data_IF_694172587168
#
_entry.id   IF_694172587168
#
_cell.length_a   1.000
_cell.length_b   1.000
_cell.length_c   1.000
_cell.angle_alpha   90.00
_cell.angle_beta   90.00
_cell.angle_gamma   90.00
#
_symmetry.space_group_name_H-M   'P 1'
#
loop_
_entity.id
_entity.type
_entity.pdbx_description
1 polymer ?
#
# COMPACT_ATOMS: atom_id res chain seq x y z
N UNK A 1 -42.21 3.19 40.54
CA UNK A 1 -41.71 3.39 39.20
C UNK A 1 -40.30 4.06 38.77
N UNK A 2 -39.69 4.78 39.58
CA UNK A 2 -38.53 5.25 39.29
C UNK A 2 -37.50 4.45 39.12
N UNK A 3 -37.62 3.44 40.33
CA UNK A 3 -36.26 2.55 40.08
C UNK A 3 -35.85 1.37 38.66
N UNK A 4 -36.73 1.47 37.90
CA UNK A 4 -36.99 1.24 37.32
C UNK A 4 -36.68 2.04 35.52
N UNK A 5 -37.14 3.40 35.63
CA UNK A 5 -36.17 4.17 35.19
C UNK A 5 -34.87 4.09 35.30
N UNK A 6 -34.43 4.55 35.90
CA UNK A 6 -33.08 4.62 37.05
C UNK A 6 -32.18 3.44 35.94
N UNK A 7 -32.44 1.85 36.28
CA UNK A 7 -32.52 1.00 35.72
C UNK A 7 -31.91 1.22 34.20
N UNK A 8 -33.09 0.88 33.34
CA UNK A 8 -33.17 1.24 32.07
C UNK A 8 -32.09 2.44 31.92
N UNK A 9 -32.24 3.83 32.38
CA UNK A 9 -30.90 5.22 31.83
C UNK A 9 -29.59 4.27 31.81
N UNK A 10 -29.58 3.41 33.41
CA UNK A 10 -27.94 2.75 33.19
C UNK A 10 -27.52 1.97 31.96
N UNK A 11 -28.62 1.18 32.02
CA UNK A 11 -28.29 0.16 30.67
C UNK A 11 -28.19 0.53 29.47
N UNK A 12 -29.42 2.14 28.97
CA UNK A 12 -28.76 2.66 27.70
C UNK A 12 -27.27 3.49 27.74
N UNK A 13 -27.08 3.35 28.64
CA UNK A 13 -25.80 4.28 28.91
C UNK A 13 -24.53 3.24 28.80
N UNK A 14 -24.80 2.06 29.25
CA UNK A 14 -24.03 1.03 28.76
C UNK A 14 -23.94 0.60 27.45
N UNK A 15 -24.84 0.68 26.99
CA UNK A 15 -24.64 0.02 25.38
C UNK A 15 -24.21 1.41 24.98
N UNK A 16 -24.88 2.46 25.24
CA UNK A 16 -24.09 3.70 24.56
C UNK A 16 -22.58 3.69 24.23
N UNK A 17 -21.76 3.36 25.52
CA UNK A 17 -20.40 3.62 25.98
C UNK A 17 -19.94 2.04 24.96
N UNK A 18 -20.56 1.02 25.04
CA UNK A 18 -20.03 -0.31 24.24
C UNK A 18 -20.11 0.11 22.58
N UNK A 19 -21.02 1.01 22.25
CA UNK A 19 -21.25 1.06 20.66
C UNK A 19 -20.40 2.35 20.74
N UNK A 20 -19.98 2.78 21.06
CA UNK A 20 -18.79 4.57 20.86
C UNK A 20 -17.08 3.67 20.65
N UNK A 21 -17.57 2.76 21.64
CA UNK A 21 -16.44 1.90 21.91
C UNK A 21 -15.65 1.25 20.18
N UNK A 22 -17.09 0.52 20.44
CA UNK A 22 -16.90 -0.67 18.57
C UNK A 22 -16.60 0.41 17.43
N UNK A 23 -17.51 1.67 17.15
CA UNK A 23 -17.27 2.61 16.25
C UNK A 23 -15.54 3.19 16.20
N UNK A 24 -14.95 3.29 17.63
CA UNK A 24 -13.53 3.53 17.89
C UNK A 24 -12.52 2.53 16.90
N UNK A 25 -12.78 1.53 17.74
CA UNK A 25 -12.22 0.19 17.79
C UNK A 25 -12.16 -0.14 15.89
N UNK A 26 -13.03 0.25 15.33
CA UNK A 26 -13.52 0.11 13.77
C UNK A 26 -12.46 0.93 13.11
N UNK A 27 -13.04 2.47 13.16
CA UNK A 27 -12.21 3.57 12.81
C UNK A 27 -10.48 3.14 12.90
N UNK A 28 -10.10 2.87 14.42
CA UNK A 28 -8.75 2.67 14.51
C UNK A 28 -8.00 1.89 13.83
N UNK A 29 -8.35 0.43 13.22
CA UNK A 29 -8.04 -0.40 12.34
C UNK A 29 -8.49 0.31 11.23
N UNK A 30 -9.16 1.11 10.55
CA UNK A 30 -9.37 0.93 9.17
C UNK A 30 -8.33 2.36 9.20
N UNK A 31 -7.67 3.23 9.79
CA UNK A 31 -6.55 3.82 9.72
C UNK A 31 -5.15 3.42 9.70
N UNK A 32 -5.06 2.43 10.42
CA UNK A 32 -3.62 1.52 10.87
C UNK A 32 -3.76 0.71 8.97
N UNK A 33 -5.22 0.23 8.43
CA UNK A 33 -4.89 -0.74 6.94
C UNK A 33 -4.30 0.13 5.97
N UNK A 34 -4.69 1.83 5.99
CA UNK A 34 -4.83 2.97 5.44
C UNK A 34 -3.16 3.17 5.10
N UNK A 35 -2.38 3.37 6.61
CA UNK A 35 -1.21 3.57 6.62
C UNK A 35 -0.40 2.20 6.17
N UNK A 36 -0.41 1.12 6.49
CA UNK A 36 0.33 -0.16 6.23
C UNK A 36 -0.07 0.42 4.48
N UNK A 37 -1.25 -0.13 3.56
CA UNK A 37 -0.95 0.25 2.22
C UNK A 37 -0.03 1.50 1.80
N UNK A 38 -0.25 2.30 2.60
CA UNK A 38 0.66 3.67 2.35
C UNK A 38 2.27 3.44 2.19
N UNK A 39 2.41 2.81 3.59
CA UNK A 39 3.63 2.32 4.06
C UNK A 39 4.42 0.94 2.36
N UNK A 40 3.41 0.51 1.87
CA UNK A 40 4.03 -0.51 1.45
C UNK A 40 4.14 -0.21 0.15
N UNK A 41 3.09 0.57 -0.17
CA UNK A 41 3.03 0.93 -1.69
C UNK A 41 4.53 2.37 -2.31
N UNK A 42 5.06 2.92 -0.85
CA UNK A 42 6.07 3.56 -0.89
C UNK A 42 7.56 2.45 -0.77
N UNK A 43 7.60 1.80 0.15
CA UNK A 43 8.72 1.23 -0.12
C UNK A 43 8.87 0.23 -1.38
N UNK A 44 7.39 -0.35 -2.32
CA UNK A 44 7.74 -0.67 -3.43
C UNK A 44 8.37 0.32 -4.65
N UNK A 45 7.84 1.76 -4.29
CA UNK A 45 8.55 2.52 -5.32
C UNK A 45 10.47 2.75 -5.23
N UNK A 46 10.10 2.87 -3.82
CA UNK A 46 11.90 2.89 -3.36
C UNK A 46 12.97 1.80 -3.77
N UNK A 47 12.03 0.37 -3.28
CA UNK A 47 12.99 -0.30 -3.84
C UNK A 47 12.70 -0.63 -5.34
N UNK A 48 12.02 -0.60 -6.26
CA UNK A 48 12.15 -0.22 -7.41
C UNK A 48 13.62 0.96 -7.72
N UNK A 49 13.73 2.19 -7.44
CA UNK A 49 14.40 3.01 -7.95
C UNK A 49 15.16 2.45 -7.04
N UNK A 50 15.79 1.55 -6.25
CA UNK A 50 16.84 1.13 -5.96
C UNK A 50 17.27 -0.25 -6.68
N UNK A 51 16.49 -1.09 -7.48
CA UNK A 51 16.52 -2.11 -8.06
C UNK A 51 17.32 -1.64 -9.63
N UNK A 52 16.44 -0.51 -10.21
CA UNK A 52 16.83 0.45 -11.15
C UNK A 52 18.74 0.26 -11.20
N UNK A 53 18.87 0.68 -9.87
CA UNK A 53 20.17 1.61 -9.54
C UNK A 53 20.95 0.38 -9.86
N UNK A 54 20.52 -0.82 -9.42
CA UNK A 54 21.58 -2.31 -9.11
C UNK A 54 21.38 -2.57 -10.42
N UNK A 55 20.86 -2.47 -11.21
CA UNK A 55 20.85 -3.08 -12.38
C UNK A 55 21.68 -2.34 -13.21
N UNK A 56 21.97 -0.91 -13.12
CA UNK A 56 23.15 -0.43 -14.23
C UNK A 56 24.42 -0.80 -13.18
N UNK A 57 24.52 -1.39 -12.38
CA UNK A 57 26.04 -1.50 -12.09
C UNK A 57 26.17 -3.31 -11.64
N UNK A 58 25.19 -3.75 -11.91
CA UNK A 58 25.44 -5.30 -11.39
C UNK A 58 25.83 -6.33 -12.51
N UNK A 59 26.40 -7.24 -12.77
CA UNK A 59 26.80 -8.73 -13.45
C UNK A 59 25.80 -9.88 -13.37
N UNK A 60 24.82 -9.54 -12.24
CA UNK A 60 23.85 -10.68 -11.94
C UNK A 60 22.12 -9.42 -11.95
N UNK A 61 21.56 -9.15 -13.37
CA UNK A 61 20.23 -8.38 -13.01
C UNK A 61 19.27 -9.22 -12.19
N UNK A 62 19.14 -10.71 -12.32
CA UNK A 62 18.30 -11.30 -11.92
C UNK A 62 18.15 -11.42 -10.44
N UNK A 63 20.07 -11.68 -9.96
CA UNK A 63 19.68 -11.26 -7.96
C UNK A 63 19.20 -10.11 -7.69
N UNK A 64 19.25 -9.13 -8.97
CA UNK A 64 18.83 -7.53 -8.43
C UNK A 64 16.83 -7.80 -8.00
N UNK A 65 16.83 -8.17 -9.03
CA UNK A 65 15.32 -8.38 -8.96
C UNK A 65 14.34 -8.88 -7.80
N UNK A 66 15.03 -10.03 -7.05
CA UNK A 66 14.76 -10.48 -6.09
C UNK A 66 14.19 -9.71 -4.73
N UNK A 67 14.39 -8.74 -4.66
CA UNK A 67 13.67 -8.01 -3.47
C UNK A 67 12.89 -7.06 -4.52
N UNK A 68 12.51 -6.73 -5.52
CA UNK A 68 11.60 -6.23 -6.24
C UNK A 68 10.08 -7.00 -6.28
N UNK A 69 10.76 -8.41 -6.40
CA UNK A 69 9.74 -9.27 -6.87
C UNK A 69 8.65 -9.59 -5.20
N UNK A 70 9.46 -9.88 -4.19
CA UNK A 70 8.90 -9.85 -2.94
C UNK A 70 8.14 -8.35 -2.41
N UNK A 71 8.36 -7.24 -2.75
CA UNK A 71 7.98 -5.70 -2.66
C UNK A 71 6.82 -6.05 -3.81
N UNK A 72 6.72 -6.27 -4.59
CA UNK A 72 5.50 -6.24 -5.61
C UNK A 72 4.30 -7.23 -5.09
N UNK A 73 4.78 -8.50 -4.74
CA UNK A 73 4.13 -9.36 -3.51
C UNK A 73 2.92 -9.32 -2.53
N UNK A 74 3.81 -8.24 -1.75
CA UNK A 74 3.66 -7.41 -0.21
C UNK A 74 2.90 -6.52 -0.82
N UNK A 75 2.76 -5.74 -1.99
CA UNK A 75 2.17 -4.78 -2.54
C UNK A 75 0.80 -5.63 -3.49
N UNK A 76 0.47 -6.44 -3.77
CA UNK A 76 -0.41 -7.59 -3.73
C UNK A 76 -1.16 -8.03 -3.27
N UNK A 77 -0.92 -8.38 -1.74
CA UNK A 77 -1.38 -9.04 -0.71
C UNK A 77 -2.08 -7.75 0.61
N UNK A 78 -1.07 -6.61 0.19
CA UNK A 78 -1.76 -5.42 1.37
C UNK A 78 -2.26 -4.38 0.66
N UNK A 79 -2.52 -3.79 -0.39
CA UNK A 79 -2.74 -2.97 -1.12
C UNK A 79 -4.23 -3.12 -2.07
N UNK A 80 -5.01 -2.30 -2.15
CA UNK A 80 -6.11 -2.78 -3.19
C UNK A 80 -6.02 -3.50 -4.69
N UNK A 81 -6.77 -4.09 -5.16
CA UNK A 81 -6.29 -5.29 -6.67
C UNK A 81 -5.81 -4.41 -7.35
N UNK A 82 -6.31 -3.13 -7.75
CA UNK A 82 -5.78 -2.21 -8.73
C UNK A 82 -4.32 -2.14 -8.44
N UNK A 83 -3.78 -1.52 -7.16
CA UNK A 83 -2.39 -1.08 -7.45
C UNK A 83 -1.38 -2.05 -6.80
N UNK A 84 -1.88 -3.26 -6.85
CA UNK A 84 -1.50 -5.28 -6.73
C UNK A 84 -1.15 -4.94 -7.86
N UNK A 85 -2.42 -5.17 -8.98
CA UNK A 85 -1.93 -5.41 -10.48
C UNK A 85 -0.98 -4.71 -10.98
N UNK A 86 -0.97 -3.12 -11.06
CA UNK A 86 0.04 -2.26 -11.28
C UNK A 86 1.31 -2.90 -10.94
N UNK A 87 1.67 -3.09 -9.35
CA UNK A 87 3.08 -3.50 -8.91
C UNK A 87 3.35 -4.81 -10.07
N UNK A 88 2.52 -5.73 -10.23
CA UNK A 88 2.79 -7.05 -11.08
C UNK A 88 3.23 -6.92 -12.08
N UNK A 89 2.31 -5.58 -13.09
CA UNK A 89 2.64 -5.51 -14.11
C UNK A 89 4.11 -4.82 -14.41
N UNK A 90 4.21 -3.98 -13.11
CA UNK A 90 5.25 -3.56 -13.23
C UNK A 90 6.83 -4.32 -13.25
N UNK A 91 6.83 -5.32 -12.46
CA UNK A 91 7.85 -6.04 -12.32
C UNK A 91 7.62 -6.88 -13.64
N UNK A 92 6.79 -7.67 -14.03
CA UNK A 92 6.59 -8.10 -15.67
C UNK A 92 7.46 -7.82 -16.37
N UNK A 93 6.65 -6.28 -16.86
CA UNK A 93 7.50 -5.36 -18.15
C UNK A 93 8.95 -4.85 -17.56
N UNK A 94 9.32 -5.20 -16.49
CA UNK A 94 11.01 -4.97 -15.92
C UNK A 94 11.40 -6.32 -16.55
N UNK A 95 11.01 -7.54 -16.21
CA UNK A 95 11.65 -8.55 -16.42
C UNK A 95 11.72 -8.56 -18.07
N UNK A 96 10.70 -8.39 -18.50
CA UNK A 96 10.40 -8.52 -20.14
C UNK A 96 11.92 -7.59 -20.79
N UNK A 97 12.00 -6.07 -20.59
CA UNK A 97 12.83 -4.86 -20.81
C UNK A 97 14.13 -5.72 -20.23
N UNK A 98 14.72 -6.34 -19.09
CA UNK A 98 16.10 -6.39 -19.05
C UNK A 98 16.40 -7.82 -19.79
N UNK A 99 15.12 -8.61 -20.54
CA UNK A 99 15.19 -9.67 -21.44
C UNK A 99 16.07 -8.67 -22.97
N UNK A 100 15.30 -8.02 -23.58
CA UNK A 100 15.75 -7.16 -24.62
C UNK A 100 16.58 -5.86 -24.43
N UNK A 101 16.68 -5.53 -22.99
CA UNK A 101 17.94 -4.41 -23.34
C UNK A 101 17.03 -3.42 -23.18
N UNK A 102 15.90 -3.26 -22.78
CA UNK A 102 15.30 -1.40 -23.02
C UNK A 102 14.68 -1.18 -21.97
N UNK A 103 15.13 -1.53 -20.53
CA UNK A 103 14.81 -1.32 -18.90
C UNK A 103 14.14 0.32 -18.85
N UNK A 104 15.27 1.05 -19.52
CA UNK A 104 15.24 2.46 -18.72
C UNK A 104 13.44 2.75 -19.25
N UNK A 105 12.96 3.02 -21.02
CA UNK A 105 11.77 3.26 -21.02
C UNK A 105 10.58 2.24 -20.16
N UNK A 106 10.53 1.38 -20.44
CA UNK A 106 9.87 0.42 -19.71
C UNK A 106 9.59 0.85 -18.13
N UNK A 107 10.90 1.25 -17.74
CA UNK A 107 10.85 1.57 -16.21
C UNK A 107 9.64 2.84 -15.44
N UNK A 108 10.40 3.95 -16.71
CA UNK A 108 9.71 5.23 -16.66
C UNK A 108 8.12 5.41 -16.57
N UNK A 109 7.19 4.64 -18.03
CA UNK A 109 5.80 4.25 -18.19
C UNK A 109 5.44 3.16 -16.86
N UNK A 110 6.09 1.86 -16.39
CA UNK A 110 5.17 1.31 -15.26
C UNK A 110 5.46 2.18 -14.13
N UNK A 111 6.67 2.89 -13.81
CA UNK A 111 6.53 3.46 -12.24
C UNK A 111 5.18 4.68 -12.18
N UNK A 112 5.02 5.37 -13.67
CA UNK A 112 3.83 6.13 -13.91
C UNK A 112 2.40 5.70 -13.59
N UNK A 113 2.41 4.41 -14.00
CA UNK A 113 1.43 3.76 -14.25
C UNK A 113 0.81 3.79 -12.56
N UNK A 114 1.93 2.92 -11.72
CA UNK A 114 1.89 2.46 -10.38
C UNK A 114 2.04 3.61 -9.58
N UNK A 115 2.29 4.79 -9.86
CA UNK A 115 2.51 6.21 -9.13
C UNK A 115 0.75 6.61 -9.07
N UNK A 116 -0.10 7.01 -10.39
CA UNK A 116 -1.36 6.72 -10.78
C UNK A 116 -2.71 5.93 -9.58
N UNK A 117 -2.15 5.05 -9.92
CA UNK A 117 -2.91 3.70 -9.41
C UNK A 117 -2.88 3.80 -7.64
N UNK A 118 -1.49 4.13 -7.61
CA UNK A 118 -1.31 4.33 -5.72
C UNK A 118 -2.40 5.39 -5.55
N UNK A 119 -2.04 6.62 -6.18
CA UNK A 119 -2.27 7.95 -5.93
C UNK A 119 -3.76 8.21 -4.85
N UNK A 120 -4.60 7.63 -4.73
CA UNK A 120 -6.09 7.31 -3.57
C UNK A 120 -4.92 7.31 -2.42
N UNK A 121 -3.77 6.40 -2.15
CA UNK A 121 -3.32 5.56 -1.33
C UNK A 121 -3.07 7.06 -0.28
N UNK A 122 -2.12 8.10 -1.22
CA UNK A 122 -1.40 9.04 -0.45
C UNK A 122 -2.75 10.31 -0.27
N UNK A 123 -3.62 10.25 -0.64
CA UNK A 123 -4.65 11.63 -0.63
C UNK A 123 -5.23 11.69 0.70
N UNK A 124 -4.62 10.93 2.15
CA UNK A 124 -4.92 11.34 3.17
C UNK A 124 -3.52 11.99 4.07
N UNK A 125 -2.42 12.36 3.46
CA UNK A 125 -1.26 12.54 4.46
C UNK A 125 -0.21 12.69 3.70
N UNK A 126 0.24 13.57 3.12
CA UNK A 126 1.59 14.00 2.26
C UNK A 126 1.67 14.26 1.21
N UNK A 127 1.78 15.04 0.69
CA UNK A 127 2.32 15.65 -0.71
C UNK A 127 3.60 15.73 -1.26
N UNK A 128 4.54 14.99 -0.17
CA UNK A 128 6.07 15.81 -0.20
C UNK A 128 6.49 14.42 -1.05
N UNK A 129 6.07 12.97 -1.58
CA UNK A 129 6.27 11.91 -1.80
C UNK A 129 6.30 11.72 -3.31
N UNK A 130 6.09 12.20 -4.07
CA UNK A 130 5.37 12.33 -5.79
C UNK A 130 5.92 13.25 -6.19
N UNK A 131 7.06 14.01 -5.97
CA UNK A 131 7.61 14.93 -6.29
C UNK A 131 9.28 14.72 -7.28
#
# INVERSE_FOLDING_TARGET
MEAMKTLLLNTAKRVLVYLLSLINQRCQVRQQHQAAQQQVALAFIQEADRTLSKLSATKDPWGAMGDLFAASSAVELICPPSVGTAARTFTSSLVDALATGTVPDAWDGARERFIREAQPLFTTVQPQVLG
#
